data_IF_762979704278
#
_entry.id   IF_762979704278
#
_cell.length_a   1.000
_cell.length_b   1.000
_cell.length_c   1.000
_cell.angle_alpha   90.00
_cell.angle_beta   90.00
_cell.angle_gamma   90.00
#
_symmetry.space_group_name_H-M   'P 1'
#
loop_
_entity.id
_entity.type
_entity.pdbx_description
1 polymer ?
#
# COMPACT_ATOMS: atom_id res chain seq x y z
N UNK A 1 1.30 23.80 -13.95
CA UNK A 1 1.75 24.67 -13.39
C UNK A 1 1.56 26.33 -13.90
N UNK A 2 1.01 25.79 -15.17
CA UNK A 2 0.97 27.67 -15.68
C UNK A 2 -0.43 27.89 -15.72
N UNK A 3 -1.47 27.04 -14.95
CA UNK A 3 -2.85 27.69 -14.47
C UNK A 3 -2.82 28.30 -13.29
N UNK A 4 -1.70 27.42 -12.08
CA UNK A 4 -1.59 27.83 -10.94
C UNK A 4 0.09 28.97 -10.72
N UNK A 5 0.58 29.44 -11.30
CA UNK A 5 1.30 30.04 -11.02
C UNK A 5 2.40 30.17 -9.51
N UNK A 6 1.89 30.44 -8.92
CA UNK A 6 2.08 30.60 -6.95
C UNK A 6 1.73 28.99 -6.57
N UNK A 7 1.76 28.06 -7.14
CA UNK A 7 1.69 26.58 -6.50
C UNK A 7 3.00 25.83 -6.96
N UNK A 8 3.79 25.11 -6.31
CA UNK A 8 3.76 24.09 -6.48
C UNK A 8 3.66 22.41 -6.60
N UNK A 9 3.49 21.99 -7.63
CA UNK A 9 2.84 20.94 -7.81
C UNK A 9 3.86 19.37 -7.13
N UNK A 10 4.30 18.89 -6.52
CA UNK A 10 4.63 17.56 -6.66
C UNK A 10 4.30 15.90 -6.63
N UNK A 11 4.88 15.73 -7.56
CA UNK A 11 4.24 14.45 -8.17
C UNK A 11 4.52 13.19 -6.93
N UNK A 12 3.73 12.38 -6.57
CA UNK A 12 4.34 11.69 -5.77
C UNK A 12 4.17 10.16 -6.13
N UNK A 13 5.02 9.09 -5.84
CA UNK A 13 4.63 7.65 -6.07
C UNK A 13 4.77 6.78 -4.84
N UNK A 14 3.67 6.51 -4.72
CA UNK A 14 3.05 5.70 -3.49
C UNK A 14 3.68 4.15 -3.67
N UNK A 15 4.51 3.41 -2.72
CA UNK A 15 4.90 2.45 -2.73
C UNK A 15 4.31 1.45 -2.17
N UNK A 16 3.51 0.42 -2.88
CA UNK A 16 2.45 -0.44 -1.98
C UNK A 16 3.45 -1.54 -0.84
N UNK A 17 4.38 -1.25 -0.10
CA UNK A 17 5.72 -2.02 0.26
C UNK A 17 4.96 -3.35 1.40
N UNK A 18 3.92 -2.83 2.23
CA UNK A 18 2.98 -3.72 3.28
C UNK A 18 2.34 -4.95 2.64
N UNK A 19 1.77 -4.41 0.79
CA UNK A 19 0.99 -5.45 0.31
C UNK A 19 1.76 -7.01 0.27
N UNK A 20 0.96 -8.01 0.49
CA UNK A 20 1.35 -9.41 0.27
C UNK A 20 1.01 -10.19 -0.69
N UNK A 21 0.12 -9.56 -1.75
CA UNK A 21 -0.47 -10.32 -2.90
C UNK A 21 1.11 -10.11 -4.05
N UNK A 22 2.04 -11.44 -3.48
CA UNK A 22 3.27 -11.37 -4.43
C UNK A 22 2.72 -11.79 -6.07
N UNK A 23 1.44 -12.41 -6.35
CA UNK A 23 0.76 -13.00 -7.69
C UNK A 23 0.92 -11.62 -8.61
N UNK A 24 0.25 -10.70 -8.26
CA UNK A 24 0.46 -9.70 -8.58
C UNK A 24 1.69 -8.66 -9.71
N UNK A 25 2.70 -8.97 -8.63
CA UNK A 25 3.87 -8.58 -8.91
C UNK A 25 4.67 -9.92 -9.52
N UNK A 26 4.61 -10.89 -9.34
CA UNK A 26 5.62 -12.13 -9.62
C UNK A 26 5.72 -12.07 -11.40
N UNK A 27 4.97 -11.55 -12.41
CA UNK A 27 5.45 -11.53 -13.78
C UNK A 27 4.77 -10.28 -14.53
N UNK A 28 5.69 -10.23 -15.46
CA UNK A 28 5.29 -9.10 -16.46
C UNK A 28 5.45 -9.51 -17.90
N UNK A 29 5.05 -9.00 -18.73
CA UNK A 29 4.88 -9.17 -20.28
C UNK A 29 5.84 -8.41 -21.25
N UNK A 30 7.37 -8.81 -22.02
CA UNK A 30 7.81 -7.86 -22.69
C UNK A 30 7.81 -8.45 -24.19
N UNK A 31 7.55 -7.80 -25.19
CA UNK A 31 7.50 -8.67 -26.36
C UNK A 31 6.75 -9.77 -26.85
N UNK A 32 5.33 -9.59 -25.92
CA UNK A 32 5.02 -11.24 -25.77
C UNK A 32 5.21 -12.10 -25.10
N UNK A 33 6.75 -12.21 -24.83
CA UNK A 33 7.40 -12.90 -23.81
C UNK A 33 6.99 -12.96 -22.41
N UNK A 34 6.60 -13.93 -21.70
CA UNK A 34 6.21 -13.42 -19.94
C UNK A 34 7.68 -14.16 -19.04
N UNK A 35 7.75 -13.07 -18.05
CA UNK A 35 9.20 -13.35 -17.71
C UNK A 35 8.19 -13.40 -16.11
N UNK A 36 8.35 -14.64 -15.27
CA UNK A 36 7.65 -14.87 -14.27
C UNK A 36 9.04 -15.26 -13.17
N UNK A 37 8.66 -14.37 -11.82
CA UNK A 37 9.33 -14.64 -10.66
C UNK A 37 9.11 -15.80 -9.38
N UNK A 38 9.63 -17.12 -9.43
CA UNK A 38 9.00 -18.13 -8.94
C UNK A 38 10.18 -18.08 -7.53
N UNK A 39 9.59 -17.27 -6.43
CA UNK A 39 9.87 -16.89 -4.90
C UNK A 39 9.20 -17.60 -3.91
N UNK A 40 9.90 -17.80 -2.69
CA UNK A 40 9.04 -18.29 -1.54
C UNK A 40 8.23 -16.45 -1.41
N UNK A 41 7.13 -16.21 -1.14
CA UNK A 41 6.82 -15.01 -0.56
C UNK A 41 5.74 -15.47 0.79
N UNK A 42 5.75 -14.96 1.57
CA UNK A 42 4.70 -14.70 2.67
C UNK A 42 4.49 -13.19 3.76
N UNK A 43 4.90 -12.32 3.48
CA UNK A 43 4.53 -11.38 3.96
C UNK A 43 4.96 -10.27 3.28
N UNK A 44 5.09 -9.20 3.87
CA UNK A 44 5.11 -7.77 3.22
C UNK A 44 5.83 -7.69 1.82
N UNK A 45 5.43 -7.57 0.60
CA UNK A 45 6.58 -7.69 -0.87
C UNK A 45 7.76 -6.47 -0.79
N UNK A 46 7.03 -5.91 -0.47
CA UNK A 46 8.30 -4.52 -0.31
C UNK A 46 9.93 -5.42 0.48
N UNK A 47 9.70 -6.55 1.34
CA UNK A 47 10.49 -6.75 2.35
C UNK A 47 11.21 -8.15 1.29
N UNK A 48 10.71 -8.64 0.08
CA UNK A 48 11.02 -9.49 -0.57
C UNK A 48 12.43 -9.74 -0.87
N UNK A 49 13.42 -9.80 -0.62
CA UNK A 49 14.85 -10.50 -0.97
C UNK A 49 15.26 -10.62 -2.67
N UNK A 50 15.76 -9.67 -3.04
CA UNK A 50 16.13 -9.71 -4.76
C UNK A 50 16.99 -10.59 -5.55
N UNK A 51 17.51 -11.25 -4.30
CA UNK A 51 19.02 -12.10 -4.91
C UNK A 51 18.41 -13.48 -5.65
N UNK A 52 17.43 -13.76 -5.42
CA UNK A 52 16.20 -14.54 -6.13
C UNK A 52 16.11 -14.26 -7.68
N UNK A 53 15.59 -12.87 -8.21
CA UNK A 53 15.63 -12.58 -9.30
C UNK A 53 16.82 -12.60 -10.54
N UNK A 54 17.64 -12.62 -10.07
CA UNK A 54 19.38 -12.78 -10.78
C UNK A 54 18.71 -13.45 -12.24
N UNK A 55 18.42 -14.67 -12.02
CA UNK A 55 18.63 -15.89 -14.00
C UNK A 55 17.53 -15.21 -14.59
N UNK A 56 16.26 -14.29 -13.88
CA UNK A 56 15.19 -14.07 -14.51
C UNK A 56 15.71 -12.56 -15.23
N UNK A 57 16.16 -11.39 -14.50
CA UNK A 57 16.70 -10.47 -14.93
C UNK A 57 18.00 -10.92 -16.12
N UNK A 58 18.56 -11.93 -15.91
CA UNK A 58 19.63 -12.11 -16.71
C UNK A 58 19.52 -12.66 -17.91
N UNK A 59 18.15 -13.53 -18.15
CA UNK A 59 17.36 -13.00 -19.22
C UNK A 59 16.27 -12.41 -20.01
N UNK A 60 16.06 -11.36 -18.93
CA UNK A 60 15.25 -10.24 -19.37
C UNK A 60 16.05 -9.25 -20.27
N UNK A 61 17.21 -9.16 -19.67
CA UNK A 61 18.80 -8.20 -20.06
C UNK A 61 19.00 -8.31 -21.90
N UNK A 62 18.75 -10.15 -21.78
CA UNK A 62 19.25 -10.84 -23.02
C UNK A 62 17.97 -10.42 -24.04
N UNK A 63 16.62 -9.91 -23.85
CA UNK A 63 15.71 -9.36 -24.74
C UNK A 63 15.73 -8.04 -24.61
N UNK A 64 16.59 -7.20 -24.45
CA UNK A 64 16.33 -5.75 -24.37
C UNK A 64 17.06 -5.10 -25.66
N UNK A 65 17.79 -6.01 -26.46
CA UNK A 65 19.41 -5.93 -27.25
C UNK A 65 19.74 -4.77 -26.52
N UNK A 66 20.68 -4.32 -27.47
CA UNK A 66 22.15 -3.45 -27.49
C UNK A 66 22.00 -1.68 -27.59
N UNK A 67 20.59 -1.16 -27.87
CA UNK A 67 21.09 0.12 -27.87
C UNK A 67 21.38 0.64 -27.27
N UNK A 68 21.06 1.97 -27.11
CA UNK A 68 21.93 3.12 -26.06
C UNK A 68 21.19 2.85 -24.53
N UNK A 69 19.93 3.05 -25.02
CA UNK A 69 18.58 3.07 -24.15
C UNK A 69 18.48 1.55 -23.57
N UNK A 70 18.91 0.36 -24.22
CA UNK A 70 19.18 -0.86 -23.21
C UNK A 70 19.58 -1.37 -22.80
N UNK A 71 21.28 -0.60 -22.88
CA UNK A 71 22.54 -0.81 -22.75
C UNK A 71 22.13 -0.03 -20.91
N UNK A 72 21.70 1.43 -20.86
CA UNK A 72 21.31 1.95 -19.86
C UNK A 72 20.55 0.98 -18.77
N UNK A 73 19.40 0.49 -19.51
CA UNK A 73 18.07 0.01 -18.78
C UNK A 73 19.13 -1.56 -18.10
N UNK A 74 19.81 -2.28 -18.84
CA UNK A 74 20.92 -3.21 -18.66
C UNK A 74 21.36 -3.04 -16.99
N UNK A 75 22.15 -2.06 -17.36
CA UNK A 75 22.80 -1.24 -16.33
C UNK A 75 22.24 -0.36 -14.65
N UNK A 76 21.12 -0.04 -15.19
CA UNK A 76 19.96 0.36 -14.31
C UNK A 76 19.64 -0.52 -13.40
N UNK A 77 18.76 -1.93 -14.24
CA UNK A 77 18.31 -3.31 -13.46
C UNK A 77 19.62 -3.76 -12.69
N UNK A 78 20.76 -4.03 -13.39
CA UNK A 78 22.10 -4.58 -12.39
C UNK A 78 22.48 -3.32 -11.21
N UNK A 79 21.82 -2.62 -11.16
CA UNK A 79 22.64 -1.34 -9.96
C UNK A 79 20.98 -1.47 -8.90
N UNK A 80 19.94 -1.12 -9.17
CA UNK A 80 18.54 -1.87 -8.37
C UNK A 80 18.32 -3.09 -7.95
N UNK A 81 18.56 -3.74 -8.84
CA UNK A 81 17.59 -5.77 -8.17
C UNK A 81 19.33 -6.52 -7.61
N UNK A 82 20.23 -6.27 -8.78
CA UNK A 82 20.91 -7.24 -8.29
C UNK A 82 22.57 -6.67 -6.82
N UNK A 83 22.39 -5.55 -6.74
CA UNK A 83 23.25 -5.31 -6.28
C UNK A 83 22.96 -5.52 -4.11
N UNK A 84 21.72 -6.16 -3.99
CA UNK A 84 21.54 -7.05 -3.07
C UNK A 84 20.75 -5.41 -2.07
N UNK A 85 19.37 -6.52 -1.26
CA UNK A 85 18.65 -5.49 -0.69
C UNK A 85 17.14 -6.47 -0.71
N UNK A 86 16.11 -5.69 -0.47
CA UNK A 86 14.65 -5.70 -0.60
C UNK A 86 14.28 -5.35 -2.18
N UNK A 87 12.97 -5.78 -2.14
CA UNK A 87 12.53 -5.03 -3.41
C UNK A 87 11.95 -3.33 -3.28
N UNK A 88 11.78 -3.00 -1.98
CA UNK A 88 11.29 -1.96 -1.81
C UNK A 88 12.48 -0.83 -2.13
N UNK A 89 13.70 -1.36 -1.75
CA UNK A 89 14.57 -0.52 -2.36
C UNK A 89 15.11 -0.14 -3.59
N UNK A 90 15.20 -1.40 -3.88
CA UNK A 90 15.20 -1.82 -5.55
C UNK A 90 14.37 -0.79 -6.32
N UNK A 91 13.11 -1.28 -6.06
CA UNK A 91 12.06 -0.64 -6.94
C UNK A 91 12.27 1.24 -6.39
N UNK A 92 12.57 1.98 -5.10
CA UNK A 92 12.73 3.43 -5.53
C UNK A 92 13.97 3.57 -5.79
N UNK A 93 15.43 2.90 -6.40
CA UNK A 93 16.26 3.26 -7.15
C UNK A 93 15.84 3.11 -8.30
N UNK A 94 15.17 2.37 -9.04
CA UNK A 94 15.12 2.18 -10.64
C UNK A 94 14.12 3.41 -10.43
N UNK A 95 12.91 3.56 -9.80
CA UNK A 95 11.88 4.49 -10.23
C UNK A 95 12.23 6.15 -10.22
N UNK A 96 13.09 6.07 -9.22
CA UNK A 96 14.02 7.55 -8.82
C UNK A 96 15.04 8.00 -10.01
N UNK A 97 15.54 6.60 -10.77
CA UNK A 97 16.37 6.91 -11.70
C UNK A 97 15.90 7.13 -13.46
N UNK A 98 14.46 6.58 -13.13
CA UNK A 98 13.61 7.01 -15.04
C UNK A 98 13.01 8.17 -14.52
N UNK A 99 12.54 9.45 -13.35
CA UNK A 99 12.14 9.96 -13.46
C UNK A 99 12.18 11.42 -12.28
N UNK A 100 13.46 11.08 -11.55
CA UNK A 100 14.17 11.82 -10.73
C UNK A 100 14.16 13.54 -11.62
N UNK A 101 14.04 13.66 -13.03
CA UNK A 101 14.16 14.58 -13.48
C UNK A 101 12.86 16.02 -14.08
N UNK A 102 11.99 14.84 -12.97
CA UNK A 102 10.60 15.09 -13.59
C UNK A 102 10.11 15.80 -11.98
N UNK A 103 11.11 15.55 -11.01
CA UNK A 103 10.63 15.98 -9.84
C UNK A 103 9.85 14.95 -8.82
N UNK A 104 9.57 14.07 -9.41
CA UNK A 104 9.07 12.71 -8.58
C UNK A 104 9.72 12.09 -7.42
N UNK A 105 8.68 12.37 -6.00
CA UNK A 105 9.43 11.65 -4.77
C UNK A 105 8.35 10.10 -4.54
N UNK A 106 9.09 9.31 -4.47
CA UNK A 106 8.85 8.10 -3.81
C UNK A 106 8.54 7.96 -2.07
N UNK A 107 7.26 7.84 -2.19
CA UNK A 107 7.14 7.43 -0.35
C UNK A 107 6.92 5.81 -0.25
N UNK A 108 7.24 5.41 0.75
CA UNK A 108 7.21 3.74 1.20
C UNK A 108 6.25 4.17 2.53
N UNK A 109 5.19 3.74 2.21
CA UNK A 109 4.15 3.40 3.08
C UNK A 109 4.83 2.35 4.93
N UNK A 110 5.54 1.76 4.10
CA UNK A 110 6.10 0.99 5.92
C UNK A 110 7.12 1.85 6.59
N UNK A 111 7.23 3.14 6.55
CA UNK A 111 8.03 3.84 6.87
C UNK A 111 7.32 4.58 8.10
N UNK A 112 8.33 3.86 9.57
CA UNK A 112 8.27 4.02 10.40
C UNK A 112 7.78 5.43 11.22
N UNK A 113 8.28 6.43 10.75
CA UNK A 113 8.16 7.80 10.98
C UNK A 113 6.93 8.22 10.28
N UNK A 114 6.53 7.87 9.47
CA UNK A 114 5.18 8.18 8.86
C UNK A 114 4.23 7.89 9.60
N UNK A 115 4.31 6.20 9.78
CA UNK A 115 3.56 5.34 10.43
C UNK A 115 3.00 6.04 11.85
N UNK A 116 3.93 6.85 12.30
CA UNK A 116 3.54 7.67 13.95
C UNK A 116 2.35 8.86 13.30
N UNK A 117 2.16 9.30 12.32
CA UNK A 117 1.32 10.05 12.29
C UNK A 117 0.03 9.75 11.97
N UNK A 118 0.10 8.24 11.77
CA UNK A 118 -1.36 7.27 11.98
C UNK A 118 -1.89 6.65 13.11
N UNK A 119 -1.05 7.07 14.47
CA UNK A 119 -1.23 6.34 15.20
C UNK A 119 -2.75 6.98 16.12
N UNK A 120 -3.21 8.06 16.13
CA UNK A 120 -4.80 8.51 16.64
C UNK A 120 -5.14 7.25 16.13
N UNK A 121 -5.34 7.70 14.86
CA UNK A 121 -6.29 6.49 13.61
C UNK A 121 -6.31 4.91 13.58
N UNK A 122 -5.26 4.52 13.93
CA UNK A 122 -4.70 3.15 14.37
C UNK A 122 -5.56 2.53 15.47
N UNK A 123 -5.38 3.70 16.92
CA UNK A 123 -5.71 3.65 18.11
C UNK A 123 -7.77 3.45 18.06
N UNK A 124 -7.88 4.43 17.12
CA UNK A 124 -9.69 4.43 17.21
C UNK A 124 -9.89 3.63 16.39
N UNK A 125 -9.67 3.29 15.39
CA UNK A 125 -9.85 1.56 14.59
C UNK A 125 -10.32 0.32 15.61
N UNK A 126 -8.88 0.20 16.47
CA UNK A 126 -9.26 -0.78 17.34
C UNK A 126 -10.20 -0.77 18.58
N UNK A 127 -10.47 0.18 18.58
CA UNK A 127 -11.13 0.35 20.01
C UNK A 127 -13.13 0.89 19.45
N UNK A 128 -13.16 1.66 18.20
CA UNK A 128 -14.16 1.70 18.10
C UNK A 128 -14.77 1.57 16.76
N UNK A 129 -13.86 0.92 15.81
CA UNK A 129 -14.25 0.45 14.67
C UNK A 129 -15.09 1.22 13.53
N UNK A 130 -14.45 2.25 13.59
CA UNK A 130 -15.33 3.64 12.76
C UNK A 130 -15.13 3.57 11.49
N UNK A 131 -14.39 2.91 10.93
CA UNK A 131 -14.17 2.57 9.42
C UNK A 131 -15.39 1.77 8.99
N UNK A 132 -15.60 0.63 9.62
CA UNK A 132 -16.68 -0.29 9.21
C UNK A 132 -17.95 -0.05 9.04
N UNK A 133 -18.51 1.01 10.40
CA UNK A 133 -19.57 1.94 10.61
C UNK A 133 -20.05 2.89 9.60
N UNK A 134 -18.68 3.52 9.24
CA UNK A 134 -18.80 4.47 8.30
C UNK A 134 -18.67 4.39 6.58
N UNK A 135 -18.60 3.18 6.62
CA UNK A 135 -18.10 2.67 5.31
C UNK A 135 -19.73 2.40 4.44
N UNK A 136 -20.51 1.18 6.18
CA UNK A 136 -21.55 0.35 5.54
C UNK A 136 -22.48 1.47 5.59
N UNK A 137 -22.62 3.04 6.43
CA UNK A 137 -23.42 3.86 6.07
C UNK A 137 -23.33 4.74 4.51
N UNK A 138 -22.03 5.11 4.16
CA UNK A 138 -22.20 5.22 2.73
C UNK A 138 -22.50 4.36 1.97
N UNK A 139 -22.39 3.21 2.17
CA UNK A 139 -23.05 1.97 0.90
C UNK A 139 -24.70 2.26 1.08
N UNK A 140 -24.91 2.51 1.84
CA UNK A 140 -26.29 2.64 1.98
C UNK A 140 -26.97 4.14 1.59
N UNK A 141 -26.35 4.90 1.40
CA UNK A 141 -26.65 6.39 1.14
C UNK A 141 -26.47 6.39 -0.58
N UNK A 142 -25.22 5.50 -1.29
CA UNK A 142 -25.10 5.19 -2.76
C UNK A 142 -25.90 4.70 -3.10
N UNK A 143 -26.21 3.45 -2.69
CA UNK A 143 -27.69 2.76 -2.87
C UNK A 143 -28.78 3.33 -2.92
N UNK A 144 -29.27 4.71 -1.93
CA UNK A 144 -30.39 5.31 -1.73
C UNK A 144 -30.52 6.17 -2.94
N UNK A 145 -29.21 7.20 -2.87
CA UNK A 145 -29.65 8.41 -3.24
C UNK A 145 -28.75 8.19 -5.24
N UNK A 146 -28.53 7.28 -5.30
CA UNK A 146 -27.37 7.14 -6.81
C UNK A 146 -27.96 5.65 -8.10
N UNK A 147 -28.29 4.46 -6.93
CA UNK A 147 -28.69 3.41 -7.45
C UNK A 147 -28.78 2.29 -6.43
N UNK A 148 -30.29 2.31 -6.18
CA UNK A 148 -30.72 0.86 -5.46
C UNK A 148 -30.06 -0.47 -5.91
N UNK A 149 -30.14 -0.90 -7.07
CA UNK A 149 -28.82 -2.06 -7.52
C UNK A 149 -27.71 -1.74 -7.07
N UNK A 150 -27.12 -1.41 -6.47
CA UNK A 150 -25.73 -0.72 -6.27
C UNK A 150 -24.95 -2.08 -5.40
N UNK A 151 -24.04 -2.28 -6.38
CA UNK A 151 -23.15 -3.34 -5.73
C UNK A 151 -21.88 -2.87 -4.69
N UNK A 152 -21.60 -3.21 -3.34
CA UNK A 152 -20.50 -2.59 -3.07
C UNK A 152 -19.17 -3.04 -3.44
N UNK A 153 -17.92 -2.11 -3.64
CA UNK A 153 -16.71 -2.95 -4.07
C UNK A 153 -16.10 -3.21 -3.33
N UNK A 154 -16.44 -3.12 -1.84
CA UNK A 154 -15.61 -3.41 -0.69
C UNK A 154 -16.29 -4.32 0.16
N UNK A 155 -15.82 -5.40 1.41
CA UNK A 155 -16.89 -5.84 2.61
C UNK A 155 -15.95 -5.40 3.41
N UNK A 156 -16.90 -4.21 4.39
CA UNK A 156 -16.60 -3.82 5.53
C UNK A 156 -16.15 -4.87 6.98
N UNK A 157 -15.19 -5.08 7.08
CA UNK A 157 -15.04 -5.94 8.44
C UNK A 157 -14.96 -5.35 9.80
N UNK A 158 -14.70 -6.11 11.36
CA UNK A 158 -14.39 -5.53 12.11
C UNK A 158 -13.64 -4.71 12.43
N UNK A 159 -12.78 -4.88 11.71
CA UNK A 159 -11.02 -4.35 11.83
C UNK A 159 -10.24 -4.46 10.16
N UNK A 160 -9.89 -3.68 9.94
CA UNK A 160 -9.18 -3.30 8.49
C UNK A 160 -7.70 -3.18 8.85
N UNK A 161 -7.38 -3.44 9.45
CA UNK A 161 -5.59 -3.60 10.26
C UNK A 161 -5.11 -5.67 10.02
N UNK A 162 -3.90 -5.17 9.53
CA UNK A 162 -3.01 -6.63 9.71
C UNK A 162 -2.08 -6.13 10.89
N UNK A 163 -1.34 -7.26 11.22
CA UNK A 163 0.17 -6.81 11.97
C UNK A 163 1.10 -7.56 11.89
N UNK A 164 2.00 -6.65 11.23
CA UNK A 164 3.46 -7.89 10.76
C UNK A 164 4.24 -8.05 11.34
N UNK A 165 4.49 -9.45 11.99
CA UNK A 165 5.28 -10.45 12.33
C UNK A 165 5.85 -11.44 11.83
N UNK A 166 7.59 -11.99 11.67
CA UNK A 166 7.97 -12.76 11.46
C UNK A 166 8.10 -12.95 9.68
N UNK A 167 7.79 -11.09 9.14
CA UNK A 167 7.92 -11.40 8.04
C UNK A 167 6.85 -11.80 7.26
N UNK A 168 5.47 -11.90 7.84
CA UNK A 168 4.07 -12.62 7.49
C UNK A 168 3.26 -11.63 7.94
N UNK A 169 1.98 -10.90 7.05
CA UNK A 169 1.14 -9.74 7.24
C UNK A 169 -0.15 -10.73 7.78
N UNK A 170 -0.30 -10.78 9.37
CA UNK A 170 -1.09 -11.08 9.77
C UNK A 170 -2.50 -10.29 9.71
N UNK A 171 -3.64 -10.83 9.61
CA UNK A 171 -5.16 -10.52 9.47
C UNK A 171 -5.01 -10.12 11.14
N UNK A 172 -5.64 -8.63 11.73
CA UNK A 172 -6.05 -8.63 12.90
C UNK A 172 -7.66 -9.22 13.42
N UNK A 173 -8.25 -9.68 14.37
CA UNK A 173 -9.43 -9.60 14.68
C UNK A 173 -9.23 -9.38 15.90
N UNK A 174 -10.55 -9.28 16.10
CA UNK A 174 -10.78 -9.04 17.93
C UNK A 174 -11.99 -9.36 18.15
N UNK A 175 -12.11 -9.85 19.33
CA UNK A 175 -12.97 -10.73 19.66
C UNK A 175 -13.58 -10.58 21.33
N UNK A 176 -14.49 -11.30 22.06
CA UNK A 176 -14.41 -10.98 23.33
C UNK A 176 -13.58 -10.97 24.52
N UNK A 177 -12.33 -11.65 23.61
CA UNK A 177 -11.41 -11.91 24.83
C UNK A 177 -10.14 -10.42 24.56
N UNK A 178 -10.39 -9.81 23.37
CA UNK A 178 -9.02 -8.93 23.00
C UNK A 178 -9.02 -9.00 21.64
N UNK A 179 -7.53 -8.79 20.79
CA UNK A 179 -7.10 -9.19 19.64
C UNK A 179 -6.66 -10.38 19.47
N UNK A 180 -6.90 -11.17 18.73
CA UNK A 180 -5.54 -11.95 17.86
C UNK A 180 -5.51 -11.94 16.36
N UNK A 181 -5.07 -13.11 15.83
CA UNK A 181 -5.18 -13.35 14.20
C UNK A 181 -4.86 -14.76 13.93
N UNK A 182 -4.87 -15.36 13.02
CA UNK A 182 -4.62 -16.45 12.39
C UNK A 182 -3.18 -17.22 12.34
N UNK A 183 -3.58 -18.14 13.50
CA UNK A 183 -2.34 -19.22 14.26
C UNK A 183 -1.87 -18.52 15.56
N UNK A 184 -2.42 -17.57 16.32
CA UNK A 184 -2.07 -17.06 17.36
C UNK A 184 -2.93 -17.87 18.49
N UNK A 185 -2.18 -18.48 19.56
CA UNK A 185 -3.02 -19.18 20.54
C UNK A 185 -3.66 -18.34 21.33
N UNK A 186 -3.11 -17.18 21.92
CA UNK A 186 -3.52 -16.06 23.16
C UNK A 186 -4.03 -15.10 22.38
N UNK A 187 -5.00 -14.60 23.25
CA UNK A 187 -5.75 -12.91 22.92
C UNK A 187 -4.52 -12.12 23.48
N UNK A 188 -4.49 -10.91 22.84
CA UNK A 188 -3.91 -9.76 23.27
C UNK A 188 -5.02 -8.49 23.95
N UNK A 189 -4.68 -8.29 24.71
CA UNK A 189 -5.99 -7.37 25.69
C UNK A 189 -5.69 -6.12 25.36
N UNK A 190 -6.79 -4.89 25.19
CA UNK A 190 -7.04 -3.56 24.54
C UNK A 190 -5.83 -2.79 24.87
N UNK A 191 -5.31 -2.54 26.27
CA UNK A 191 -3.92 -2.11 26.93
C UNK A 191 -2.85 -2.53 26.30
N UNK A 192 -2.33 -3.47 25.85
CA UNK A 192 -1.53 -4.23 25.56
C UNK A 192 -1.36 -3.56 23.72
N UNK A 193 -1.98 -4.27 22.97
CA UNK A 193 -1.91 -4.15 21.99
C UNK A 193 -2.21 -2.38 21.77
N UNK A 194 -2.79 -1.28 22.52
CA UNK A 194 -2.65 -0.40 22.13
C UNK A 194 -0.96 0.23 22.51
N UNK A 195 -0.27 -0.51 23.33
CA UNK A 195 0.51 0.01 23.89
C UNK A 195 1.71 -0.06 22.75
N UNK A 196 1.48 -1.16 21.93
CA UNK A 196 1.79 -1.47 20.71
C UNK A 196 1.83 -1.23 19.40
N UNK A 197 0.81 -0.25 19.63
CA UNK A 197 0.66 1.12 18.36
C UNK A 197 1.53 2.04 18.56
N UNK A 198 1.31 2.65 19.95
CA UNK A 198 2.48 3.94 20.70
C UNK A 198 4.27 3.10 20.18
N UNK A 199 4.41 1.97 20.34
CA UNK A 199 5.82 1.62 20.37
C UNK A 199 6.21 1.48 19.24
N UNK A 200 5.66 0.55 18.63
CA UNK A 200 5.72 0.05 17.40
C UNK A 200 4.71 0.24 16.19
N UNK A 201 3.89 1.05 15.32
CA UNK A 201 3.33 1.62 14.41
C UNK A 201 3.40 1.09 13.10
N UNK A 202 5.11 0.68 12.93
CA UNK A 202 5.06 0.34 11.71
C UNK A 202 4.59 -1.19 11.39
N UNK A 203 4.48 -1.62 12.45
CA UNK A 203 3.55 -3.35 12.58
C UNK A 203 2.75 -3.68 12.32
N UNK A 204 1.47 -2.05 12.27
CA UNK A 204 0.53 -1.89 11.90
C UNK A 204 0.04 -1.68 10.70
N UNK A 205 -0.54 -2.62 9.96
CA UNK A 205 -0.80 -2.31 8.21
C UNK A 205 -1.87 -1.70 7.97
N UNK A 206 -2.39 -0.45 7.47
CA UNK A 206 -3.98 -0.82 7.07
C UNK A 206 -3.93 -1.45 5.78
N UNK A 207 -5.35 -2.18 5.71
CA UNK A 207 -6.05 -2.67 4.61
C UNK A 207 -6.33 -1.53 3.40
N UNK A 208 -7.03 -2.05 2.38
CA UNK A 208 -7.83 -1.22 1.32
C UNK A 208 -8.62 -0.18 1.65
N UNK A 209 -9.21 -0.15 2.56
CA UNK A 209 -10.13 0.59 3.20
C UNK A 209 -9.21 1.60 4.32
N UNK A 210 -8.30 1.25 4.77
CA UNK A 210 -8.13 2.59 5.82
C UNK A 210 -6.72 2.68 5.15
N UNK A 211 -6.03 2.31 4.09
CA UNK A 211 -4.85 2.95 2.96
C UNK A 211 -5.31 4.29 3.11
N UNK A 212 -6.42 4.84 1.69
CA UNK A 212 -6.60 5.81 1.55
C UNK A 212 -6.23 7.02 2.73
N UNK A 213 -7.01 6.85 3.67
CA UNK A 213 -7.13 7.68 4.95
C UNK A 213 -5.54 8.07 5.69
N UNK A 214 -4.68 6.47 5.57
CA UNK A 214 -3.53 6.84 6.12
C UNK A 214 -2.67 7.81 4.94
N UNK A 215 -3.04 7.53 3.59
CA UNK A 215 -2.51 8.77 2.47
C UNK A 215 -2.40 9.69 2.58
N UNK A 216 -4.07 10.28 3.02
CA UNK A 216 -4.20 11.45 2.96
C UNK A 216 -4.20 12.35 4.59
N UNK A 217 -3.74 11.56 5.55
CA UNK A 217 -3.46 11.83 6.80
C UNK A 217 -1.43 12.31 6.96
N UNK A 218 -1.09 11.85 5.80
CA UNK A 218 0.22 12.32 5.57
C UNK A 218 0.90 12.96 4.07
N UNK A 219 0.08 13.09 3.71
CA UNK A 219 0.32 14.13 2.04
C UNK A 219 -0.85 14.73 2.23
N UNK A 220 -1.08 16.32 1.95
CA UNK A 220 -1.79 17.19 1.64
C UNK A 220 -2.36 17.10 -0.20
N UNK A 221 -2.66 16.29 -0.48
CA UNK A 221 -3.01 15.94 -2.08
C UNK A 221 -4.26 16.49 -2.62
N UNK A 222 -3.89 17.22 -3.58
CA UNK A 222 -5.22 17.50 -4.48
C UNK A 222 -5.56 16.80 -5.66
N UNK A 223 -5.10 15.51 -6.02
CA UNK A 223 -5.33 15.01 -7.07
C UNK A 223 -4.50 13.45 -6.86
N UNK A 224 -5.48 12.44 -7.21
CA UNK A 224 -5.30 11.31 -6.80
C UNK A 224 -5.32 10.17 -7.84
N UNK A 225 -4.04 9.63 -8.80
CA UNK A 225 -4.24 8.70 -9.95
C UNK A 225 -4.34 7.31 -9.46
N UNK A 226 -5.61 6.43 -9.68
CA UNK A 226 -5.69 5.23 -9.05
C UNK A 226 -6.19 4.38 -10.06
N UNK A 227 -6.41 3.32 -10.24
CA UNK A 227 -6.97 2.26 -11.35
C UNK A 227 -8.40 2.18 -10.87
N UNK A 228 -9.26 2.21 -11.99
CA UNK A 228 -10.90 2.01 -12.37
C UNK A 228 -11.30 1.32 -10.82
N UNK A 229 -10.55 -0.08 -10.33
CA UNK A 229 -10.96 -0.64 -8.80
C UNK A 229 -10.95 0.15 -8.07
N UNK A 230 -9.60 0.92 -7.79
CA UNK A 230 -9.67 1.91 -6.58
C UNK A 230 -10.56 2.98 -6.76
N UNK A 231 -10.80 3.47 -8.05
CA UNK A 231 -11.29 4.82 -7.76
C UNK A 231 -13.02 4.43 -7.46
N UNK A 232 -13.39 3.17 -7.39
CA UNK A 232 -14.71 2.70 -7.47
C UNK A 232 -15.13 2.69 -5.88
N UNK A 233 -14.14 1.96 -5.02
CA UNK A 233 -14.28 1.64 -3.86
C UNK A 233 -14.20 2.65 -2.92
N UNK A 234 -13.67 3.82 -3.58
CA UNK A 234 -13.01 5.47 -2.77
C UNK A 234 -13.99 5.95 -2.51
N UNK A 235 -15.32 6.13 -3.63
CA UNK A 235 -16.41 6.68 -3.43
C UNK A 235 -17.14 6.15 -2.05
N UNK A 236 -17.21 4.87 -1.61
CA UNK A 236 -17.85 4.33 -0.48
C UNK A 236 -16.70 4.54 0.75
N UNK A 237 -15.47 5.32 0.51
CA UNK A 237 -15.20 5.79 1.95
C UNK A 237 -15.22 7.36 2.43
N UNK A 238 -16.16 8.03 1.61
CA UNK A 238 -16.85 9.22 1.64
C UNK A 238 -17.17 9.77 3.33
N UNK A 239 -18.09 9.45 3.81
CA UNK A 239 -18.41 9.13 4.95
C UNK A 239 -17.23 9.09 6.01
N UNK A 240 -16.65 7.78 5.90
CA UNK A 240 -15.37 7.65 6.61
C UNK A 240 -14.44 9.11 6.68
N UNK A 241 -14.16 9.22 6.14
CA UNK A 241 -13.05 10.73 5.91
C UNK A 241 -13.66 11.74 6.22
N UNK A 242 -15.42 12.31 6.07
CA UNK A 242 -16.17 13.16 6.91
C UNK A 242 -15.92 12.82 8.49
N UNK A 243 -16.06 11.44 9.20
CA UNK A 243 -15.69 11.44 9.93
C UNK A 243 -14.74 11.58 10.60
N UNK A 244 -13.47 11.86 10.28
CA UNK A 244 -12.22 11.90 10.70
C UNK A 244 -11.76 12.97 10.44
N UNK A 245 -12.71 14.33 10.05
CA UNK A 245 -12.61 15.11 9.54
C UNK A 245 -11.32 15.59 8.58
N UNK A 246 -10.92 14.63 7.73
CA UNK A 246 -10.18 14.57 6.66
C UNK A 246 -10.42 15.05 4.79
N UNK A 247 -9.96 15.79 4.72
CA UNK A 247 -10.76 16.43 3.22
C UNK A 247 -10.68 14.80 2.27
N UNK A 248 -11.76 14.42 1.61
CA UNK A 248 -12.24 13.75 0.35
C UNK A 248 -11.41 14.50 -0.49
N UNK A 249 -10.96 13.90 -1.50
CA UNK A 249 -10.69 14.20 -2.94
C UNK A 249 -11.53 13.76 -4.44
N UNK A 250 -13.25 13.25 -3.93
CA UNK A 250 -13.68 13.26 -4.85
C UNK A 250 -14.73 14.01 -4.86
#
# INVERSE_FOLDING_TARGET
>A
KDRYPDMDFVPIYWMATEDHDFEEISAFIFQGKKFQWNTKSGGAVGKIKTGSLKPLLDLFKQELGDSINANALKALIGKSYEAGGDLSHATRIFVNFLFEAYGLLIIDADDAALKKHFIPYLKEELQEQTCAKSVLSQIENLKKEYNPDYKPQVNPRDLHLFFLEEGKRHRLIKNERGFTWEGKEDNIGAPEILDWVMKSPEKFSPNVLLRPLYQEVILPNIAYFGGGGELAYWMELKSFFDTQDIPFLF
#
